data_IF_102052627009
#
_entry.id   IF_102052627009
#
_cell.length_a   1.000
_cell.length_b   1.000
_cell.length_c   1.000
_cell.angle_alpha   90.00
_cell.angle_beta   90.00
_cell.angle_gamma   90.00
#
_symmetry.space_group_name_H-M   'P 1'
#
loop_
_entity.id
_entity.type
_entity.pdbx_description
1 polymer ?
#
# COMPACT_ATOMS: atom_id res chain seq x y z
N UNK A 1 -14.81 8.17 20.96
CA UNK A 1 -14.30 7.13 20.25
C UNK A 1 -13.17 7.70 18.87
N UNK A 2 -12.38 7.24 19.10
CA UNK A 2 -10.68 8.15 18.67
C UNK A 2 -10.80 6.87 17.54
N UNK A 3 -10.32 7.57 16.10
CA UNK A 3 -9.70 6.93 14.97
C UNK A 3 -9.22 6.07 14.83
N UNK A 4 -8.57 5.22 15.53
CA UNK A 4 -7.74 4.13 15.67
C UNK A 4 -8.62 2.87 15.87
N UNK A 5 -9.29 2.62 15.92
CA UNK A 5 -10.19 1.51 16.33
C UNK A 5 -10.75 0.89 14.40
N UNK A 6 -10.64 2.40 13.49
CA UNK A 6 -10.85 1.72 12.52
C UNK A 6 -9.66 1.37 11.27
N UNK A 7 -8.24 1.68 12.34
CA UNK A 7 -6.97 1.06 11.55
C UNK A 7 -6.35 0.24 12.54
N UNK A 8 -6.19 -0.89 12.69
CA UNK A 8 -5.68 -1.70 13.61
C UNK A 8 -4.43 -1.83 13.28
N UNK A 9 -3.67 -1.52 14.44
CA UNK A 9 -2.43 -0.78 14.52
C UNK A 9 -1.18 -2.16 15.53
N UNK A 10 -2.49 -3.48 15.59
CA UNK A 10 -2.18 -4.45 16.36
C UNK A 10 -0.71 -5.35 15.68
N UNK A 11 0.66 -5.44 16.06
CA UNK A 11 1.35 -6.25 15.58
C UNK A 11 0.56 -7.67 15.62
N UNK A 12 1.34 -8.30 14.05
CA UNK A 12 0.72 -9.35 13.66
C UNK A 12 -0.06 -9.57 13.19
N UNK A 13 -0.91 -8.50 13.09
CA UNK A 13 -1.70 -8.40 11.94
C UNK A 13 -1.46 -8.43 10.72
N UNK A 14 -2.11 -9.24 9.44
CA UNK A 14 -2.06 -9.13 8.20
C UNK A 14 -3.50 -8.68 7.37
N UNK A 15 -2.68 -8.11 6.58
CA UNK A 15 -4.56 -8.65 5.01
C UNK A 15 -3.66 -9.27 3.60
N UNK A 16 -4.41 -9.82 3.23
CA UNK A 16 -4.05 -10.38 2.19
C UNK A 16 -4.92 -9.43 0.70
N UNK A 17 -4.73 -9.61 -0.31
CA UNK A 17 -5.29 -8.78 -1.68
C UNK A 17 -4.94 -9.41 -2.74
N UNK A 18 -6.22 -9.96 -2.85
CA UNK A 18 -5.51 -11.31 -4.68
C UNK A 18 -5.66 -9.86 -5.57
N UNK A 19 -4.50 -9.96 -6.90
CA UNK A 19 -4.74 -8.62 -7.58
C UNK A 19 -4.76 -8.97 -8.82
N UNK A 20 -5.72 -8.73 -9.53
CA UNK A 20 -5.91 -9.03 -11.20
C UNK A 20 -5.48 -7.59 -11.76
N UNK A 21 -4.23 -7.79 -12.49
CA UNK A 21 -3.92 -6.30 -12.99
C UNK A 21 -3.49 -6.58 -14.56
N UNK A 22 -4.24 -5.65 -15.36
CA UNK A 22 -3.93 -5.68 -16.65
C UNK A 22 -3.09 -4.26 -17.19
N UNK A 23 -2.41 -4.73 -17.80
CA UNK A 23 -1.47 -3.37 -18.37
C UNK A 23 -1.82 -3.21 -20.62
N UNK A 24 -2.26 -2.25 -20.94
CA UNK A 24 -1.86 -2.19 -21.93
C UNK A 24 -0.89 -1.69 -22.39
N UNK A 25 -0.03 -2.11 -23.83
CA UNK A 25 0.91 -1.76 -24.29
C UNK A 25 0.54 -0.57 -25.69
N UNK A 26 0.26 0.41 -25.81
CA UNK A 26 0.32 1.16 -26.68
C UNK A 26 0.69 0.96 -27.90
N UNK A 27 2.42 0.60 -28.10
CA UNK A 27 3.09 0.35 -29.15
C UNK A 27 2.85 -1.01 -29.88
N UNK A 28 2.36 -2.45 -28.87
CA UNK A 28 2.36 -3.48 -29.30
C UNK A 28 0.74 -4.13 -29.42
N UNK A 29 -0.04 -3.17 -29.42
CA UNK A 29 -1.53 -3.18 -29.37
C UNK A 29 -2.05 -4.74 -28.19
N UNK A 30 -1.07 -5.33 -27.91
CA UNK A 30 -1.06 -6.18 -26.64
C UNK A 30 -1.50 -6.07 -25.81
N UNK A 31 -2.15 -7.24 -24.97
CA UNK A 31 -2.52 -6.74 -23.64
C UNK A 31 -2.06 -7.82 -22.65
N UNK A 32 -1.06 -7.16 -21.25
CA UNK A 32 -0.93 -8.34 -20.46
C UNK A 32 -1.42 -8.52 -19.40
N UNK A 33 -1.90 -9.53 -18.99
CA UNK A 33 -2.75 -9.77 -17.73
C UNK A 33 -1.84 -10.28 -16.65
N UNK A 34 -1.50 -9.56 -15.73
CA UNK A 34 -0.86 -10.25 -14.30
C UNK A 34 -1.70 -10.76 -13.25
N UNK A 35 -1.33 -12.08 -12.45
CA UNK A 35 -1.90 -12.12 -11.25
C UNK A 35 -0.76 -12.55 -10.29
N UNK A 36 -1.78 -11.68 -9.04
CA UNK A 36 -0.57 -12.02 -7.82
C UNK A 36 -1.26 -11.97 -6.48
N UNK A 37 -0.77 -12.30 -5.04
CA UNK A 37 -1.48 -11.62 -4.23
C UNK A 37 -0.26 -10.83 -3.24
N UNK A 38 -0.92 -9.75 -2.72
CA UNK A 38 0.21 -8.92 -1.85
C UNK A 38 -0.48 -9.55 -0.49
N UNK A 39 0.57 -9.62 0.58
CA UNK A 39 0.33 -9.69 1.58
C UNK A 39 0.91 -8.52 2.98
N UNK A 40 0.21 -8.00 3.80
CA UNK A 40 0.85 -6.45 4.08
C UNK A 40 0.50 -7.25 6.06
N UNK A 41 1.88 -7.20 6.37
CA UNK A 41 1.78 -7.34 8.08
C UNK A 41 2.33 -6.37 8.84
N UNK A 42 1.65 -6.40 10.16
CA UNK A 42 2.32 -5.04 11.15
C UNK A 42 3.49 -5.85 11.96
N UNK A 43 4.93 -5.81 11.96
CA UNK A 43 5.59 -6.55 12.06
C UNK A 43 6.41 -5.78 13.46
N UNK A 44 6.96 -4.93 13.74
CA UNK A 44 7.45 -4.11 14.96
C UNK A 44 6.64 -3.02 15.09
N UNK A 45 6.66 -2.35 16.36
CA UNK A 45 6.76 -0.93 16.92
C UNK A 45 8.00 -0.28 16.69
N UNK A 46 8.32 1.18 16.49
CA UNK A 46 9.56 1.54 16.57
C UNK A 46 9.40 3.15 16.55
N UNK A 47 10.52 3.64 17.09
CA UNK A 47 10.72 5.36 16.89
C UNK A 47 11.12 5.48 16.05
N UNK A 48 10.50 6.22 14.88
CA UNK A 48 11.11 7.16 13.88
C UNK A 48 12.40 7.90 14.46
N UNK A 49 12.80 8.31 12.90
CA UNK A 49 14.51 9.59 13.35
C UNK A 49 13.82 10.78 13.73
N UNK A 50 11.95 11.48 13.67
CA UNK A 50 11.80 12.63 14.25
C UNK A 50 11.35 12.13 15.62
N UNK A 51 11.88 10.94 15.85
CA UNK A 51 11.08 10.61 17.41
C UNK A 51 9.61 10.38 17.82
N UNK A 52 9.39 9.88 16.75
CA UNK A 52 7.47 9.90 16.67
C UNK A 52 7.41 8.11 16.39
N UNK A 53 5.99 7.63 17.17
CA UNK A 53 5.81 6.07 17.56
C UNK A 53 5.50 5.82 15.85
N UNK A 54 6.27 4.97 14.97
CA UNK A 54 5.63 4.09 14.00
C UNK A 54 5.45 3.00 14.23
N UNK A 55 5.09 1.94 12.70
CA UNK A 55 4.95 0.85 12.59
C UNK A 55 5.62 0.44 11.88
N UNK A 56 6.28 -0.92 11.31
CA UNK A 56 6.70 -1.29 10.37
C UNK A 56 6.02 -2.00 9.43
N UNK A 57 5.83 -1.90 8.41
CA UNK A 57 4.90 -2.82 7.58
C UNK A 57 5.22 -3.38 6.34
N UNK A 58 5.27 -4.67 6.88
CA UNK A 58 6.39 -5.59 5.49
C UNK A 58 5.05 -6.00 4.51
N UNK A 59 5.52 -5.86 3.36
CA UNK A 59 4.49 -6.24 2.25
C UNK A 59 4.97 -7.92 0.90
N UNK A 60 4.70 -8.25 1.42
CA UNK A 60 4.98 -9.68 0.56
C UNK A 60 4.17 -9.92 -0.63
N UNK A 61 5.10 -10.40 -1.40
CA UNK A 61 4.03 -10.19 -3.10
C UNK A 61 4.54 -12.32 -3.70
N UNK A 62 3.71 -13.09 -4.16
CA UNK A 62 3.75 -13.75 -4.61
C UNK A 62 2.60 -13.66 -5.91
N UNK A 63 3.67 -14.46 -6.80
CA UNK A 63 3.04 -14.46 -8.69
C UNK A 63 2.37 -15.72 -8.97
N UNK A 64 1.23 -15.35 -10.03
CA UNK A 64 0.55 -16.68 -10.52
C UNK A 64 1.75 -17.27 -11.45
N UNK A 65 1.37 -18.76 -11.20
CA UNK A 65 2.72 -19.49 -11.69
C UNK A 65 1.53 -20.48 -12.60
N UNK A 66 1.29 -20.50 -14.06
CA UNK A 66 0.31 -21.73 -14.33
C UNK A 66 0.87 -22.86 -13.95
N UNK A 67 2.01 -23.60 -14.27
CA UNK A 67 2.90 -24.52 -13.90
C UNK A 67 3.23 -25.06 -12.23
N UNK A 68 2.29 -23.86 -11.50
CA UNK A 68 2.72 -24.66 -9.61
C UNK A 68 1.38 -24.37 -8.82
N UNK A 69 0.58 -25.25 -8.19
CA UNK A 69 -0.22 -25.10 -7.66
C UNK A 69 -0.16 -23.54 -6.51
N UNK A 70 -0.67 -22.84 -6.45
CA UNK A 70 -0.70 -21.35 -6.20
C UNK A 70 -0.58 -21.21 -4.68
N UNK A 71 -0.89 -22.32 -3.67
CA UNK A 71 -0.36 -23.06 -2.75
C UNK A 71 1.03 -22.85 -1.80
N UNK A 72 1.68 -23.74 -3.09
CA UNK A 72 2.82 -24.08 -3.16
C UNK A 72 3.89 -22.72 -3.11
N UNK A 73 3.59 -21.95 -3.59
CA UNK A 73 4.29 -20.52 -4.13
C UNK A 73 4.60 -19.74 -3.01
N UNK A 74 5.84 -19.30 -2.41
CA UNK A 74 6.28 -18.72 -1.27
C UNK A 74 5.73 -17.40 -1.49
N UNK A 75 5.66 -16.61 -0.70
CA UNK A 75 5.56 -15.09 -0.64
C UNK A 75 6.95 -14.73 -0.54
N UNK A 76 7.75 -13.76 -1.35
CA UNK A 76 8.40 -13.06 -1.07
C UNK A 76 8.67 -11.54 -0.32
N UNK A 77 9.80 -10.95 0.22
CA UNK A 77 9.62 -9.91 0.88
C UNK A 77 9.40 -8.99 -0.61
N UNK A 78 8.59 -7.58 -0.76
CA UNK A 78 8.62 -6.57 -1.84
C UNK A 78 8.68 -5.23 -1.09
N UNK A 79 8.42 -4.85 -0.04
CA UNK A 79 9.01 -3.64 0.47
C UNK A 79 8.36 -3.46 1.80
N UNK A 80 9.37 -2.98 2.48
CA UNK A 80 8.68 -2.46 3.90
C UNK A 80 8.73 -0.84 3.97
N UNK A 81 7.42 -0.50 4.68
CA UNK A 81 6.67 0.50 4.63
C UNK A 81 6.75 1.22 6.37
N UNK A 82 6.53 2.62 6.51
CA UNK A 82 6.62 3.22 7.99
C UNK A 82 5.05 3.58 7.97
N UNK A 83 4.43 3.30 8.79
CA UNK A 83 3.48 3.85 9.62
C UNK A 83 3.36 4.60 10.54
N UNK A 84 2.56 5.87 10.44
CA UNK A 84 2.85 6.70 11.69
C UNK A 84 1.22 7.22 11.93
N UNK A 85 0.82 6.47 12.95
CA UNK A 85 -0.84 6.61 13.35
C UNK A 85 -1.04 7.30 14.66
N UNK A 86 -1.71 8.61 14.58
CA UNK A 86 -2.15 9.73 15.95
C UNK A 86 -3.88 9.57 15.72
N UNK A 87 -3.98 10.29 16.79
CA UNK A 87 -5.70 10.12 16.88
C UNK A 87 -6.20 11.22 15.51
N UNK A 88 -5.70 11.80 15.18
CA UNK A 88 -6.13 12.62 13.92
C UNK A 88 -5.64 12.42 12.61
N UNK A 89 -4.89 11.12 12.12
CA UNK A 89 -4.47 10.89 11.04
C UNK A 89 -3.94 9.47 11.18
N UNK A 90 -3.84 8.71 9.74
CA UNK A 90 -2.81 7.83 9.44
C UNK A 90 -1.72 8.07 8.51
N UNK A 91 -0.93 7.91 8.44
CA UNK A 91 0.52 8.15 7.18
C UNK A 91 1.44 7.21 7.12
N UNK A 92 1.55 6.57 6.03
CA UNK A 92 2.78 6.16 5.40
C UNK A 92 3.57 6.40 4.65
N UNK A 93 4.00 5.95 4.65
CA UNK A 93 5.57 6.30 4.03
C UNK A 93 5.94 4.92 2.77
N UNK A 94 5.74 5.15 1.94
CA UNK A 94 6.24 4.29 0.24
C UNK A 94 7.06 4.52 -0.05
N UNK A 95 8.11 3.81 -0.28
CA UNK A 95 9.16 4.58 -0.86
C UNK A 95 9.99 5.59 -1.01
N UNK A 96 10.06 6.20 0.39
CA UNK A 96 10.35 7.45 0.91
C UNK A 96 9.12 8.70 0.39
N UNK A 97 8.28 8.58 -0.06
CA UNK A 97 6.97 9.09 -0.43
C UNK A 97 6.10 9.04 0.74
N UNK A 98 5.04 9.94 1.48
CA UNK A 98 4.28 10.28 2.59
C UNK A 98 2.83 10.23 1.90
N UNK A 99 2.09 9.33 2.07
CA UNK A 99 1.03 9.50 1.55
C UNK A 99 -0.09 9.66 3.55
N UNK A 100 -0.86 10.79 3.11
CA UNK A 100 -2.09 10.18 3.98
C UNK A 100 -3.63 9.67 3.79
N UNK A 101 -3.08 7.80 4.48
CA UNK A 101 -3.90 7.27 4.22
C UNK A 101 -5.43 7.61 4.94
N UNK A 102 -5.50 8.23 6.29
CA UNK A 102 -6.46 8.05 6.43
C UNK A 102 -6.71 9.98 7.48
N UNK A 103 -7.66 10.45 7.94
CA UNK A 103 -7.91 11.55 8.66
C UNK A 103 -9.18 11.37 9.41
N UNK A 104 -8.84 11.69 10.53
CA UNK A 104 -9.67 11.18 11.79
C UNK A 104 -10.55 12.84 12.19
N UNK A 105 -11.95 12.83 12.54
CA UNK A 105 -13.04 11.71 12.50
C UNK A 105 -13.21 11.40 10.59
N UNK A 106 -13.37 9.90 10.71
CA UNK A 106 -14.21 9.56 9.43
C UNK A 106 -15.52 10.57 9.53
N UNK A 107 -15.46 11.68 8.77
CA UNK A 107 -16.79 12.17 8.69
C UNK A 107 -17.56 11.43 7.12
N UNK A 108 -18.85 11.35 7.35
CA UNK A 108 -19.46 10.64 6.43
C UNK A 108 -19.30 11.46 4.80
N UNK A 109 -19.07 12.54 4.87
CA UNK A 109 -18.59 13.53 3.15
C UNK A 109 -16.97 13.80 3.17
N UNK A 110 -16.62 13.01 3.92
CA UNK A 110 -15.06 13.24 3.98
C UNK A 110 -14.69 12.97 2.50
N UNK A 111 -14.41 13.63 1.60
CA UNK A 111 -13.69 13.52 0.21
C UNK A 111 -12.01 13.15 0.14
N UNK A 112 -11.95 11.91 -0.21
CA UNK A 112 -10.74 10.89 0.68
C UNK A 112 -10.15 11.08 -1.14
N UNK A 113 -8.83 11.91 -1.28
CA UNK A 113 -8.13 12.14 -2.24
C UNK A 113 -6.91 11.56 -1.95
N UNK A 114 -6.69 10.26 -1.69
CA UNK A 114 -5.33 9.64 -1.30
C UNK A 114 -4.19 9.99 -2.40
N UNK A 115 -4.35 10.97 -3.77
CA UNK A 115 -3.20 11.63 -3.94
C UNK A 115 -3.09 12.96 -3.76
N UNK A 116 -3.96 13.92 -3.11
CA UNK A 116 -4.04 14.94 -3.47
C UNK A 116 -2.52 15.60 -2.92
N UNK A 117 -1.42 14.81 -2.46
CA UNK A 117 -0.18 15.47 -2.22
C UNK A 117 0.58 14.94 -4.05
N UNK A 118 -0.29 14.14 -4.48
CA UNK A 118 0.91 13.98 -5.64
C UNK A 118 1.02 15.10 -6.42
N UNK A 119 1.95 15.72 -6.80
CA UNK A 119 2.76 16.50 -7.42
C UNK A 119 3.56 16.27 -8.47
N UNK A 120 3.37 14.94 -9.03
CA UNK A 120 3.70 14.15 -10.19
C UNK A 120 2.45 14.42 -11.03
N UNK A 121 2.48 15.47 -11.97
CA UNK A 121 2.59 15.95 -13.31
C UNK A 121 2.88 14.31 -13.78
N UNK A 122 1.65 13.32 -14.54
CA UNK A 122 2.02 12.37 -15.35
C UNK A 122 2.42 13.54 -16.49
N UNK A 123 3.84 13.68 -16.64
CA UNK A 123 3.65 14.34 -17.84
C UNK A 123 3.38 12.83 -19.34
N UNK A 124 1.78 13.06 -19.38
CA UNK A 124 1.83 12.58 -20.72
C UNK A 124 2.49 13.28 -21.65
N UNK A 125 3.53 13.00 -22.25
CA UNK A 125 4.26 12.97 -22.80
C UNK A 125 3.51 13.49 -24.29
N UNK A 126 2.75 14.16 -24.89
CA UNK A 126 2.51 14.86 -26.21
C UNK A 126 3.80 15.13 -26.60
N UNK A 127 4.39 14.58 -27.49
CA UNK A 127 5.60 15.03 -28.56
C UNK A 127 4.43 15.46 -30.36
N UNK A 128 4.34 16.98 -29.94
CA UNK A 128 3.97 17.62 -30.80
C UNK A 128 4.86 18.57 -31.48
#
# INVERSE_FOLDING_TARGET
MLGLDYYPTKIGKFVVYDVDSTVYNDLSLDTVSYKYRIKERLVENFTDNEGMQAIRLERFIKMYNPNKPYDSIAYTIKEAWMINADDKKVQVVESNLRYTKLIFPVSKNATWDGNANNNYIIKQGVNG
#
